data_IF_049755204694
#
_entry.id   IF_049755204694
#
_cell.length_a   1.000
_cell.length_b   1.000
_cell.length_c   1.000
_cell.angle_alpha   90.00
_cell.angle_beta   90.00
_cell.angle_gamma   90.00
#
_symmetry.space_group_name_H-M   'P 1'
#
loop_
_entity.id
_entity.type
_entity.pdbx_description
1 polymer ?
#
# COMPACT_ATOMS: atom_id res chain seq x y z
N UNK A 1 4.05 3.58 22.41
CA UNK A 1 3.43 3.82 21.12
C UNK A 1 3.62 2.67 20.11
N UNK A 2 2.19 1.85 19.48
CA UNK A 2 2.95 0.90 18.22
C UNK A 2 3.63 1.78 17.35
N UNK A 3 4.74 1.09 16.86
CA UNK A 3 5.25 1.74 15.67
C UNK A 3 4.09 1.93 14.73
N UNK A 4 3.72 2.54 14.02
CA UNK A 4 3.09 3.08 12.97
C UNK A 4 3.86 2.57 11.93
N UNK A 5 3.69 1.96 11.06
CA UNK A 5 4.36 1.04 9.81
C UNK A 5 3.21 1.69 8.49
N UNK A 6 4.03 1.95 7.60
CA UNK A 6 3.41 2.18 6.38
C UNK A 6 2.09 1.20 5.74
N UNK A 7 2.53 0.26 6.18
CA UNK A 7 1.20 -0.85 5.76
C UNK A 7 0.15 -0.99 6.60
N UNK A 8 -0.13 -0.80 8.25
CA UNK A 8 -0.59 -0.25 9.04
C UNK A 8 -1.43 0.95 8.43
N UNK A 9 -1.21 2.14 8.09
CA UNK A 9 -1.72 2.86 7.30
C UNK A 9 -2.07 2.91 6.21
N UNK A 10 -1.84 1.91 5.12
CA UNK A 10 -2.57 1.74 4.21
C UNK A 10 -3.88 0.62 4.20
N UNK A 11 -3.58 -0.21 5.81
CA UNK A 11 -4.78 -1.14 5.93
C UNK A 11 -6.26 0.07 6.38
N UNK A 12 -5.55 1.18 7.81
CA UNK A 12 -6.57 1.74 8.19
C UNK A 12 -7.05 2.75 7.03
N UNK A 13 -6.18 3.23 5.94
CA UNK A 13 -6.71 4.12 4.82
C UNK A 13 -7.53 3.40 4.16
N UNK A 14 -7.21 2.37 3.81
CA UNK A 14 -8.34 1.24 3.10
C UNK A 14 -9.82 1.32 4.05
N UNK A 15 -9.57 0.63 4.79
CA UNK A 15 -10.64 0.11 5.96
C UNK A 15 -11.71 1.86 6.38
N UNK A 16 -11.35 3.24 6.62
CA UNK A 16 -11.83 3.76 6.72
C UNK A 16 -12.61 4.36 5.21
N UNK A 17 -12.15 4.35 4.00
CA UNK A 17 -12.44 4.53 2.90
C UNK A 17 -13.77 3.71 1.92
N UNK A 18 -13.41 2.58 2.19
CA UNK A 18 -13.85 1.38 2.55
C UNK A 18 -15.10 1.40 3.00
N UNK A 19 -15.72 1.49 4.42
CA UNK A 19 -16.35 1.95 5.66
C UNK A 19 -17.51 2.49 4.78
N UNK A 20 -16.56 3.98 4.31
CA UNK A 20 -17.30 5.20 3.89
C UNK A 20 -18.13 4.60 2.40
N UNK A 21 -17.60 3.95 1.73
CA UNK A 21 -18.45 3.96 0.58
C UNK A 21 -19.65 2.66 0.75
N UNK A 22 -19.44 1.50 1.79
CA UNK A 22 -20.25 0.74 1.80
C UNK A 22 -20.81 0.63 2.62
N UNK A 23 -20.98 1.58 3.76
CA UNK A 23 -21.38 1.75 4.72
C UNK A 23 -22.08 0.46 5.70
N UNK A 24 -21.13 -0.37 5.63
CA UNK A 24 -20.61 -1.63 6.17
C UNK A 24 -19.01 -2.13 7.17
N UNK A 25 -18.93 -2.20 7.80
CA UNK A 25 -18.13 -2.73 9.07
C UNK A 25 -16.89 -3.43 7.70
N UNK A 26 -15.74 -2.78 8.28
CA UNK A 26 -14.19 -3.31 7.49
C UNK A 26 -13.50 -4.19 8.27
N UNK A 27 -12.92 -5.17 8.50
CA UNK A 27 -12.49 -6.43 9.17
C UNK A 27 -10.81 -6.62 8.81
N UNK A 28 -10.06 -6.28 9.30
CA UNK A 28 -9.03 -6.44 8.92
C UNK A 28 -8.37 -7.71 9.31
N UNK A 29 -7.92 -8.98 8.41
CA UNK A 29 -7.73 -10.01 8.67
C UNK A 29 -6.65 -10.26 8.87
N UNK A 30 -5.86 -10.77 9.90
CA UNK A 30 -4.32 -11.71 9.33
C UNK A 30 -4.64 -12.83 8.98
N UNK A 31 -3.74 -13.47 8.13
CA UNK A 31 -3.59 -15.19 7.71
C UNK A 31 -3.76 -16.01 8.73
N UNK A 32 -3.83 -15.53 10.17
CA UNK A 32 -3.72 -16.78 11.13
C UNK A 32 -5.37 -17.51 11.24
N UNK A 33 -5.66 -18.92 11.29
CA UNK A 33 -6.89 -19.24 11.01
C UNK A 33 -7.55 -19.05 12.28
N UNK A 34 -6.75 -18.91 13.50
CA UNK A 34 -8.42 -18.57 14.54
C UNK A 34 -9.55 -17.84 14.15
N UNK A 35 -10.62 -18.62 13.73
CA UNK A 35 -12.01 -18.44 13.80
C UNK A 35 -12.80 -17.03 13.87
N UNK A 36 -12.73 -16.11 13.17
CA UNK A 36 -13.28 -15.19 13.17
C UNK A 36 -14.54 -14.99 12.76
N UNK A 37 -15.23 -14.73 14.02
CA UNK A 37 -16.53 -14.70 13.86
C UNK A 37 -17.53 -13.67 13.32
N UNK A 38 -17.77 -13.44 11.98
CA UNK A 38 -18.15 -12.25 11.23
C UNK A 38 -19.72 -11.77 11.43
N UNK A 39 -19.76 -10.71 11.79
CA UNK A 39 -21.05 -9.91 11.68
C UNK A 39 -21.53 -9.65 10.41
N UNK A 40 -22.98 -10.23 9.81
CA UNK A 40 -23.17 -10.02 8.54
C UNK A 40 -24.13 -8.67 8.58
N UNK A 41 -24.17 -8.07 7.16
CA UNK A 41 -22.98 -7.68 6.45
C UNK A 41 -21.59 -7.36 6.75
N UNK A 42 -20.35 -7.53 6.33
CA UNK A 42 -19.22 -7.56 6.47
C UNK A 42 -18.32 -7.64 5.38
N UNK A 43 -16.85 -6.55 5.28
CA UNK A 43 -15.98 -6.44 4.42
C UNK A 43 -14.60 -6.74 4.91
N UNK A 44 -14.17 -7.95 4.60
CA UNK A 44 -12.78 -8.83 5.25
C UNK A 44 -12.02 -7.99 4.36
N UNK A 45 -10.32 -7.68 4.42
CA UNK A 45 -9.31 -6.99 4.17
C UNK A 45 -7.86 -7.50 4.71
N UNK A 46 -7.37 -8.73 3.57
CA UNK A 46 -6.70 -9.46 4.14
C UNK A 46 -5.20 -9.33 3.07
N UNK A 47 -3.97 -8.54 3.66
CA UNK A 47 -2.63 -8.91 2.84
C UNK A 47 -2.41 -10.31 2.25
N UNK A 48 -2.36 -10.41 1.39
CA UNK A 48 -1.98 -11.71 0.57
C UNK A 48 -0.69 -11.89 0.61
N UNK A 49 -0.29 -10.71 0.09
CA UNK A 49 1.09 -11.09 -0.52
C UNK A 49 1.82 -9.74 -0.93
N UNK A 50 2.86 -8.97 -1.01
CA UNK A 50 4.07 -8.22 -0.83
C UNK A 50 4.84 -8.23 -2.42
N UNK A 51 5.23 -7.63 -3.13
CA UNK A 51 6.05 -7.67 -4.45
C UNK A 51 6.67 -6.45 -4.92
N UNK A 52 7.77 -6.48 -4.85
CA UNK A 52 8.74 -5.45 -5.34
C UNK A 52 7.92 -5.01 -6.93
N UNK A 53 8.23 -3.71 -6.75
CA UNK A 53 7.23 -3.33 -8.49
C UNK A 53 8.87 -3.30 -9.22
N UNK A 54 9.09 -4.46 -10.26
CA UNK A 54 10.35 -3.89 -10.82
C UNK A 54 10.58 -3.27 -11.94
N UNK A 55 9.12 -2.39 -12.10
CA UNK A 55 9.08 -1.70 -13.54
C UNK A 55 9.70 -0.25 -12.90
N UNK A 56 9.62 0.11 -11.90
CA UNK A 56 9.69 1.45 -11.29
C UNK A 56 11.30 1.52 -10.38
N UNK A 57 12.27 0.54 -10.69
CA UNK A 57 13.38 0.90 -10.23
C UNK A 57 14.05 2.28 -10.48
N UNK A 58 13.90 2.58 -11.15
CA UNK A 58 14.60 3.46 -12.27
C UNK A 58 14.90 5.38 -11.52
N UNK A 59 14.42 5.38 -10.46
CA UNK A 59 14.69 6.67 -9.79
C UNK A 59 15.85 6.55 -8.77
N UNK A 60 17.06 7.87 -9.37
CA UNK A 60 17.73 7.66 -8.63
C UNK A 60 17.67 8.24 -7.14
N UNK A 61 18.89 8.35 -6.58
CA UNK A 61 19.26 8.74 -5.46
C UNK A 61 18.60 10.24 -5.41
N UNK A 62 18.20 10.39 -4.30
CA UNK A 62 17.89 12.50 -4.04
C UNK A 62 19.04 12.81 -3.39
N UNK A 63 19.92 13.78 -3.73
CA UNK A 63 21.03 14.43 -3.42
C UNK A 63 20.58 15.90 -3.12
N UNK A 64 20.60 16.22 -1.98
CA UNK A 64 19.90 17.59 -1.86
C UNK A 64 21.09 17.96 -0.96
N UNK A 65 21.65 19.35 -1.79
CA UNK A 65 23.12 19.84 -1.61
C UNK A 65 23.00 21.23 -0.84
N UNK A 66 23.27 21.19 0.18
CA UNK A 66 23.54 22.65 1.09
C UNK A 66 24.87 23.30 0.82
N UNK A 67 25.09 23.69 -0.05
CA UNK A 67 26.69 24.59 -0.18
C UNK A 67 26.92 25.57 1.04
N UNK A 68 26.29 25.98 1.62
CA UNK A 68 26.90 26.52 2.62
C UNK A 68 27.11 25.91 3.53
N UNK A 69 27.02 25.12 4.24
CA UNK A 69 27.14 24.02 5.53
C UNK A 69 28.39 22.98 4.83
N UNK A 70 28.39 23.05 3.43
CA UNK A 70 29.66 22.07 2.67
C UNK A 70 29.01 20.69 3.24
N UNK A 71 27.69 20.57 2.78
CA UNK A 71 27.25 19.29 3.60
C UNK A 71 26.30 18.96 1.98
N UNK A 72 25.74 17.31 1.86
CA UNK A 72 24.86 16.80 0.80
C UNK A 72 24.24 15.57 1.59
N UNK A 73 23.00 15.94 1.79
CA UNK A 73 21.69 14.92 2.30
C UNK A 73 21.63 14.09 0.91
N UNK A 74 21.76 12.36 1.43
CA UNK A 74 21.70 11.73 0.19
C UNK A 74 20.58 10.93 0.84
N UNK A 75 19.21 11.03 0.36
CA UNK A 75 17.89 10.44 0.45
C UNK A 75 18.40 9.22 0.03
N UNK A 76 18.24 7.91 0.54
CA UNK A 76 18.23 6.44 0.09
C UNK A 76 17.07 6.30 -0.79
N UNK A 77 17.18 5.39 -1.46
CA UNK A 77 16.39 5.17 -2.75
C UNK A 77 15.27 4.37 -2.01
N UNK A 78 14.13 4.99 -2.63
CA UNK A 78 12.16 5.00 -2.27
C UNK A 78 12.27 3.59 -3.20
N UNK A 79 11.67 2.43 -2.73
CA UNK A 79 11.55 1.39 -2.98
C UNK A 79 9.90 0.58 -3.42
N UNK A 80 9.95 0.93 -4.82
CA UNK A 80 8.38 0.71 -4.73
C UNK A 80 7.64 -0.70 -4.69
N UNK A 81 6.72 -1.21 -3.98
CA UNK A 81 6.05 -2.38 -3.64
C UNK A 81 4.72 -2.03 -4.18
N UNK A 82 4.31 -3.33 -4.53
CA UNK A 82 2.70 -3.96 -4.84
C UNK A 82 2.18 -4.17 -3.75
N UNK A 83 1.43 -4.42 -3.13
CA UNK A 83 0.95 -4.94 -2.17
C UNK A 83 -0.75 -5.55 -2.38
N UNK A 84 -0.33 -6.76 -2.09
CA UNK A 84 -1.80 -7.62 -2.93
C UNK A 84 -3.02 -7.96 -1.91
N UNK A 85 -3.42 -7.39 -1.70
CA UNK A 85 -5.30 -7.56 -0.94
C UNK A 85 -6.16 -7.90 -1.59
N UNK A 86 -6.82 -9.08 -0.89
CA UNK A 86 -7.99 -9.78 -0.62
C UNK A 86 -9.43 -9.21 -0.06
N UNK A 87 -10.16 -8.60 -0.44
CA UNK A 87 -11.57 -7.77 -0.22
C UNK A 87 -12.55 -9.06 -0.33
N UNK A 88 -12.86 -9.72 0.72
CA UNK A 88 -13.98 -10.45 0.75
C UNK A 88 -15.36 -9.82 1.42
N UNK A 89 -16.43 -10.14 0.54
CA UNK A 89 -17.80 -9.38 0.66
C UNK A 89 -18.54 -10.68 1.09
N UNK A 90 -19.17 -10.29 2.49
CA UNK A 90 -19.80 -11.44 3.14
C UNK A 90 -21.22 -10.53 3.51
N UNK A 91 -22.35 -11.31 2.83
CA UNK A 91 -23.78 -10.96 3.34
C UNK A 91 -24.59 -12.06 3.63
N UNK A 92 -25.73 -11.85 4.20
CA UNK A 92 -26.96 -12.73 4.02
C UNK A 92 -27.55 -12.86 3.28
N UNK A 93 -26.84 -12.23 1.64
CA UNK A 93 -28.21 -12.16 0.82
C UNK A 93 -27.55 -12.03 -0.32
N UNK A 94 -28.03 -12.46 -1.46
CA UNK A 94 -26.91 -12.66 -2.76
C UNK A 94 -26.95 -10.55 -3.67
N UNK A 95 -28.32 -10.45 -3.46
CA UNK A 95 -28.89 -9.09 -3.55
C UNK A 95 -27.66 -8.15 -2.91
N UNK A 96 -27.90 -8.23 -1.92
CA UNK A 96 -26.57 -7.54 -0.91
C UNK A 96 -25.33 -7.46 -1.39
N UNK A 97 -24.67 -8.78 -1.36
CA UNK A 97 -23.20 -9.10 -1.90
C UNK A 97 -23.50 -8.71 -3.22
N UNK A 98 -24.23 -8.53 -4.41
CA UNK A 98 -23.80 -7.88 -5.32
C UNK A 98 -23.89 -6.62 -5.83
N UNK A 99 -24.59 -5.92 -4.56
CA UNK A 99 -24.51 -4.28 -4.40
C UNK A 99 -23.38 -3.86 -3.43
N UNK A 100 -22.89 -4.45 -2.87
CA UNK A 100 -21.74 -4.17 -2.00
C UNK A 100 -20.63 -4.38 -3.40
N UNK A 101 -20.55 -5.73 -4.11
CA UNK A 101 -19.31 -6.07 -4.90
C UNK A 101 -19.53 -5.05 -6.01
N UNK A 102 -20.49 -4.48 -6.74
CA UNK A 102 -20.59 -3.34 -7.53
C UNK A 102 -20.14 -1.69 -7.17
N UNK A 103 -20.31 -1.55 -5.76
CA UNK A 103 -19.60 -0.64 -4.51
C UNK A 103 -18.21 -0.91 -4.84
N UNK A 104 -17.47 -1.95 -4.30
CA UNK A 104 -16.24 -2.08 -4.30
C UNK A 104 -15.41 -1.79 -5.58
N UNK A 105 -16.03 -2.52 -6.96
CA UNK A 105 -15.79 -2.48 -7.96
C UNK A 105 -15.62 -1.19 -8.45
N UNK A 106 -16.15 0.10 -8.35
CA UNK A 106 -16.88 1.48 -8.82
C UNK A 106 -15.43 2.47 -7.50
N UNK A 107 -15.66 1.84 -6.15
CA UNK A 107 -14.64 2.54 -5.64
C UNK A 107 -13.23 2.41 -6.03
N UNK A 108 -12.35 1.59 -6.70
CA UNK A 108 -11.37 0.98 -6.99
C UNK A 108 -11.20 1.79 -8.27
N UNK A 109 -12.56 1.63 -9.40
CA UNK A 109 -12.15 2.82 -10.96
C UNK A 109 -12.26 4.48 -10.43
N UNK A 110 -13.06 4.56 -9.19
CA UNK A 110 -13.17 6.16 -8.94
C UNK A 110 -11.96 6.55 -8.00
N UNK A 111 -11.18 6.06 -7.60
CA UNK A 111 -10.17 6.64 -6.53
C UNK A 111 -9.16 5.85 -6.76
N UNK A 112 -8.67 6.11 -7.16
CA UNK A 112 -7.07 4.98 -8.23
C UNK A 112 -6.47 5.57 -7.43
N UNK A 113 -6.14 6.55 -6.41
CA UNK A 113 -5.47 6.78 -5.74
C UNK A 113 -6.02 7.78 -4.17
N UNK A 114 -4.96 7.10 -3.27
CA UNK A 114 -5.47 7.64 -2.05
C UNK A 114 -4.32 7.53 -1.11
N UNK A 115 -4.46 8.71 0.00
CA UNK A 115 -3.90 9.55 0.71
C UNK A 115 -3.32 8.66 1.98
N UNK A 116 -2.85 8.57 2.47
CA UNK A 116 -2.37 7.82 3.49
C UNK A 116 -3.12 8.33 4.92
N UNK A 117 -3.34 8.00 5.89
CA UNK A 117 -3.77 9.22 6.91
C UNK A 117 -2.77 9.89 7.79
N UNK A 118 -1.77 8.87 7.85
CA UNK A 118 -1.18 8.87 8.99
C UNK A 118 0.52 9.50 8.41
N UNK A 119 1.32 8.66 7.71
CA UNK A 119 2.12 9.17 6.25
C UNK A 119 1.96 10.26 5.23
N UNK A 120 1.14 10.45 5.04
CA UNK A 120 0.01 11.46 3.82
C UNK A 120 0.97 11.23 2.97
N UNK A 121 1.02 10.01 2.13
CA UNK A 121 2.11 9.19 1.23
C UNK A 121 0.82 8.83 -0.01
N UNK A 122 1.01 9.00 -0.92
CA UNK A 122 0.27 8.77 -1.88
C UNK A 122 -0.17 7.25 -2.60
N UNK A 123 -1.23 6.31 -2.29
CA UNK A 123 -1.12 5.00 -3.00
C UNK A 123 -1.85 4.87 -3.98
N UNK A 124 -1.63 4.07 -5.16
CA UNK A 124 -2.48 4.06 -6.08
C UNK A 124 -3.14 3.00 -6.04
N UNK A 125 -4.35 2.51 -6.20
CA UNK A 125 -5.09 1.65 -6.14
C UNK A 125 -5.50 1.07 -7.65
N UNK A 126 -5.17 -0.47 -8.05
CA UNK A 126 -5.82 -0.91 -9.03
C UNK A 126 -6.49 -2.68 -8.47
N UNK A 127 -6.93 -3.31 -9.25
CA UNK A 127 -7.83 -4.27 -9.55
C UNK A 127 -6.37 -5.26 -9.66
N UNK A 128 -6.75 -6.29 -9.27
CA UNK A 128 -5.49 -7.84 -9.43
C UNK A 128 -6.50 -8.34 -10.26
N UNK A 129 -6.32 -8.25 -11.52
CA UNK A 129 -6.92 -9.29 -12.95
C UNK A 129 -5.88 -10.57 -12.59
N UNK A 130 -5.22 -10.67 -11.76
CA UNK A 130 -4.65 -12.05 -11.93
C UNK A 130 -5.54 -12.88 -10.78
N UNK A 131 -6.13 -12.36 -10.06
CA UNK A 131 -7.42 -12.93 -9.04
C UNK A 131 -8.36 -13.49 -9.63
N UNK A 132 -8.51 -14.63 -9.53
CA UNK A 132 -9.86 -15.54 -9.68
C UNK A 132 -10.84 -14.88 -8.75
N UNK A 133 -12.08 -14.21 -9.34
CA UNK A 133 -12.98 -14.04 -8.45
C UNK A 133 -13.77 -15.35 -7.66
N UNK A 134 -13.93 -15.64 -7.10
CA UNK A 134 -14.38 -17.05 -5.95
C UNK A 134 -15.59 -16.24 -5.66
N UNK A 135 -16.75 -17.14 -6.10
CA UNK A 135 -18.36 -17.08 -5.40
C UNK A 135 -18.55 -18.51 -5.20
N UNK A 136 -18.79 -18.50 -3.71
CA UNK A 136 -19.00 -19.85 -3.10
C UNK A 136 -20.18 -20.13 -2.20
N UNK A 137 -20.41 -21.38 -2.32
CA UNK A 137 -21.61 -22.14 -1.02
C UNK A 137 -22.50 -21.14 -0.53
N UNK A 138 -22.54 -21.57 0.46
CA UNK A 138 -23.54 -21.27 1.24
C UNK A 138 -24.03 -19.80 1.97
N UNK A 139 -22.58 -19.26 2.19
CA UNK A 139 -22.71 -18.38 2.12
C UNK A 139 -22.09 -16.82 0.93
N UNK A 140 -23.01 -16.21 1.00
CA UNK A 140 -22.80 -15.43 -0.10
C UNK A 140 -21.78 -14.33 -0.01
N UNK A 141 -20.46 -15.14 -0.58
CA UNK A 141 -19.34 -14.58 0.08
C UNK A 141 -18.88 -14.49 -1.55
N UNK A 142 -18.35 -12.89 -2.16
CA UNK A 142 -17.83 -12.48 -3.10
C UNK A 142 -15.76 -12.07 -2.72
N UNK A 143 -15.38 -12.63 -3.43
CA UNK A 143 -13.80 -11.72 -3.41
C UNK A 143 -13.25 -11.05 -4.55
N UNK A 144 -12.71 -10.10 -4.37
CA UNK A 144 -11.97 -9.19 -4.97
C UNK A 144 -10.57 -8.66 -4.46
N UNK A 145 -9.78 -8.96 -5.94
CA UNK A 145 -8.00 -8.88 -5.71
C UNK A 145 -7.84 -7.27 -6.17
N UNK A 146 -7.22 -6.63 -5.28
CA UNK A 146 -6.68 -5.48 -5.21
C UNK A 146 -5.10 -5.07 -4.90
N UNK A 147 -4.56 -4.76 -5.99
CA UNK A 147 -3.33 -4.04 -5.88
C UNK A 147 -2.97 -2.39 -5.22
N UNK A 148 -2.41 -2.63 -4.09
CA UNK A 148 -2.12 -1.49 -3.78
C UNK A 148 -0.29 -1.13 -4.05
N UNK A 149 -0.23 -0.11 -5.03
CA UNK A 149 1.18 0.27 -5.32
C UNK A 149 1.35 1.80 -4.06
N UNK A 150 2.45 1.26 -3.40
CA UNK A 150 3.18 2.00 -2.37
C UNK A 150 4.19 2.16 -2.91
N UNK A 151 4.91 3.37 -1.93
CA UNK A 151 6.68 3.40 -2.28
C UNK A 151 7.25 3.61 -0.66
N UNK A 152 7.78 2.42 -0.30
CA UNK A 152 8.65 2.53 0.69
C UNK A 152 9.60 3.27 0.80
N UNK A 153 10.28 4.04 2.07
CA UNK A 153 10.81 5.54 1.96
C UNK A 153 11.73 4.83 3.64
N UNK A 154 12.99 4.19 3.33
CA UNK A 154 13.89 4.28 4.22
C UNK A 154 14.29 5.78 5.07
N UNK A 155 14.40 5.31 6.49
CA UNK A 155 14.07 6.42 7.49
C UNK A 155 15.71 6.71 7.64
N UNK A 156 16.21 6.19 6.89
CA UNK A 156 17.81 6.40 7.42
C UNK A 156 18.38 7.84 5.75
N UNK A 157 18.81 8.45 6.43
CA UNK A 157 19.44 9.68 5.62
C UNK A 157 20.63 10.00 5.68
N UNK A 158 21.84 9.70 4.70
CA UNK A 158 23.27 9.80 5.11
C UNK A 158 23.77 11.03 5.01
N UNK A 159 24.36 11.88 5.56
CA UNK A 159 24.88 13.32 5.30
C UNK A 159 26.30 13.33 5.30
N UNK A 160 26.46 13.65 4.02
CA UNK A 160 27.94 13.33 3.40
C UNK A 160 28.50 14.72 2.90
N UNK A 161 30.20 14.50 3.15
CA UNK A 161 30.49 16.34 3.22
C UNK A 161 30.78 16.63 1.91
N UNK A 162 30.50 17.76 1.34
CA UNK A 162 30.83 18.17 0.22
C UNK A 162 32.65 18.39 -0.46
N UNK A 163 33.03 18.20 -0.65
CA UNK A 163 34.19 18.27 -0.79
C UNK A 163 34.39 19.15 -2.16
N UNK A 164 35.47 20.51 -1.68
CA UNK A 164 35.98 21.47 -2.48
C UNK A 164 36.69 21.32 -3.95
N UNK A 165 37.88 20.93 -3.55
CA UNK A 165 38.54 20.44 -4.69
C UNK A 165 39.38 18.71 -3.99
N UNK A 166 39.32 18.28 -5.04
CA UNK A 166 40.30 16.57 -5.31
C UNK A 166 41.43 17.40 -5.86
N UNK A 167 42.66 17.54 -4.97
CA UNK A 167 44.01 17.68 -5.61
C UNK A 167 44.22 16.38 -5.91
N UNK A 168 44.69 16.13 -7.43
CA UNK A 168 44.73 15.24 -7.59
C UNK A 168 46.38 15.29 -8.23
N UNK A 169 47.41 14.82 -7.12
CA UNK A 169 48.96 14.80 -7.05
C UNK A 169 49.07 13.73 -8.17
N UNK A 170 49.55 14.04 -9.44
CA UNK A 170 50.10 13.23 -10.26
C UNK A 170 51.72 12.75 -9.94
N UNK A 171 51.70 11.86 -9.18
CA UNK A 171 53.43 11.07 -8.65
C UNK A 171 53.94 10.77 -10.20
N UNK A 172 54.57 11.69 -10.66
CA UNK A 172 55.48 11.75 -11.99
C UNK A 172 56.17 10.30 -11.38
N UNK A 173 56.43 8.94 -12.40
CA UNK A 173 56.87 7.91 -12.11
C UNK A 173 58.18 7.78 -13.36
#
# INVERSE_FOLDING_TARGET
MPEENIITDIEQTLKSVIEACASVPVQIVTPDPDYIELELPCITLELADVRRDPARIMEDRQVEKDIDAMKAEVKPRTEPFNFHYTLGVHTGTTREGRLLLEKMLLLIDRRPILVTQVFGKEVYLSRDLAFAQRSGGRDFFHTIGLIVKARLYPEEVETVPLVKEAEFSAKEV
#
